data_IF_232362100945
#
_entry.id   IF_232362100945
#
_cell.length_a   1.000
_cell.length_b   1.000
_cell.length_c   1.000
_cell.angle_alpha   90.00
_cell.angle_beta   90.00
_cell.angle_gamma   90.00
#
_symmetry.space_group_name_H-M   'P 1'
#
loop_
_entity.id
_entity.type
_entity.pdbx_description
1 polymer ?
#
# COMPACT_ATOMS: atom_id res chain seq x y z
N UNK A 1 12.81 3.90 6.90
CA UNK A 1 12.61 3.26 8.48
C UNK A 1 11.45 2.72 8.71
N UNK A 2 10.06 3.28 8.54
CA UNK A 2 8.76 2.29 8.95
C UNK A 2 8.73 1.39 8.31
N UNK A 3 9.68 1.36 6.73
CA UNK A 3 9.60 0.28 5.94
C UNK A 3 10.22 -1.10 6.84
N UNK A 4 11.46 -1.14 7.05
CA UNK A 4 12.01 -1.83 7.88
C UNK A 4 11.38 -2.54 9.78
N UNK A 5 11.08 -1.12 9.94
CA UNK A 5 10.29 -1.65 11.43
C UNK A 5 8.93 -2.65 11.07
N UNK A 6 8.37 -2.65 10.08
CA UNK A 6 6.67 -3.50 9.62
C UNK A 6 7.88 -4.88 9.11
N UNK A 7 8.85 -4.62 8.12
CA UNK A 7 9.54 -6.02 7.98
C UNK A 7 10.12 -6.46 8.91
N UNK A 8 10.51 -6.30 9.66
CA UNK A 8 11.33 -7.24 10.83
C UNK A 8 9.95 -7.13 12.13
N UNK A 9 9.14 -6.55 12.19
CA UNK A 9 7.69 -7.10 12.75
C UNK A 9 7.20 -8.48 12.91
N UNK A 10 7.16 -8.20 11.61
CA UNK A 10 6.28 -9.69 10.80
C UNK A 10 6.89 -10.61 10.93
N UNK A 11 8.56 -10.84 10.14
CA UNK A 11 9.59 -11.72 10.52
C UNK A 11 9.31 -12.35 12.19
N UNK A 12 9.33 -10.98 12.99
CA UNK A 12 9.29 -11.87 14.54
C UNK A 12 8.00 -12.35 15.14
N UNK A 13 6.98 -12.10 14.22
CA UNK A 13 5.61 -12.55 14.38
C UNK A 13 5.24 -13.94 13.40
N UNK A 14 6.07 -14.05 12.71
CA UNK A 14 6.31 -15.26 12.02
C UNK A 14 5.39 -15.47 10.73
N UNK A 15 5.63 -14.11 10.27
CA UNK A 15 4.16 -13.96 8.97
C UNK A 15 5.46 -13.97 7.85
N UNK A 16 4.86 -14.22 6.83
CA UNK A 16 5.05 -14.55 5.74
C UNK A 16 5.02 -13.17 4.99
N UNK A 17 6.33 -12.44 4.73
CA UNK A 17 6.71 -11.07 4.21
C UNK A 17 7.50 -10.62 2.96
N UNK A 18 6.47 -10.95 2.08
CA UNK A 18 6.80 -9.67 0.62
C UNK A 18 7.08 -8.76 0.20
N UNK A 19 8.21 -8.05 -0.06
CA UNK A 19 8.24 -6.89 -0.99
C UNK A 19 8.05 -6.72 -2.32
N UNK A 20 6.47 -6.47 -2.65
CA UNK A 20 5.94 -6.13 -3.65
C UNK A 20 6.50 -5.31 -4.63
N UNK A 21 6.69 -4.20 -4.36
CA UNK A 21 7.26 -2.98 -4.51
C UNK A 21 8.26 -1.91 -3.87
N UNK A 22 9.56 -1.28 -3.85
CA UNK A 22 9.81 -0.30 -3.59
C UNK A 22 10.36 0.67 -4.88
N UNK A 23 10.15 2.44 -4.26
CA UNK A 23 10.58 2.81 -5.35
C UNK A 23 11.75 3.81 -4.23
N UNK A 24 12.75 4.11 -4.47
CA UNK A 24 13.90 4.97 -4.11
C UNK A 24 13.80 6.24 -4.18
N UNK A 25 14.09 7.26 -2.71
CA UNK A 25 13.73 8.62 -3.42
C UNK A 25 14.80 9.00 -3.70
N UNK A 26 14.87 10.06 -4.60
CA UNK A 26 16.12 10.76 -5.10
C UNK A 26 17.20 11.41 -4.48
N UNK A 27 16.78 11.92 -3.20
CA UNK A 27 18.51 12.24 -2.46
C UNK A 27 18.85 10.81 -1.19
N UNK A 28 17.95 10.63 -0.21
CA UNK A 28 17.80 9.66 0.45
C UNK A 28 16.52 8.85 0.90
N UNK A 29 16.61 8.12 1.21
CA UNK A 29 14.96 7.00 1.33
C UNK A 29 14.32 6.46 0.58
N UNK A 30 13.04 6.20 0.70
CA UNK A 30 12.14 5.65 -0.13
C UNK A 30 11.07 6.53 -0.71
N UNK A 31 10.67 6.49 -1.24
CA UNK A 31 9.55 7.69 -2.29
C UNK A 31 8.06 6.96 -1.69
N UNK A 32 7.75 5.24 -2.26
CA UNK A 32 6.74 4.17 -2.20
C UNK A 32 7.33 3.16 -1.53
N UNK A 33 7.02 2.35 -1.11
CA UNK A 33 7.11 0.81 -0.91
C UNK A 33 5.55 0.23 -0.24
N UNK A 34 5.15 -1.11 -1.06
CA UNK A 34 4.49 -1.57 -1.00
C UNK A 34 4.77 -3.27 -0.48
N UNK A 35 4.21 -3.90 0.58
CA UNK A 35 4.28 -4.94 1.44
C UNK A 35 3.48 -6.00 1.30
N UNK A 36 3.66 -7.30 0.99
CA UNK A 36 2.59 -7.50 1.04
C UNK A 36 2.75 -8.86 2.34
N UNK A 37 1.95 -8.82 3.60
CA UNK A 37 1.97 -10.06 4.36
C UNK A 37 0.54 -11.03 4.13
N UNK A 38 1.39 -12.43 4.31
CA UNK A 38 0.89 -13.74 3.98
C UNK A 38 0.47 -14.52 5.46
N UNK A 39 -0.92 -14.04 5.91
CA UNK A 39 -0.89 -14.73 6.93
C UNK A 39 -2.09 -14.72 7.72
N UNK A 40 -2.30 -15.89 8.55
CA UNK A 40 -4.20 -15.56 9.46
C UNK A 40 -4.11 -14.01 10.08
N UNK A 41 -5.09 -13.27 9.65
CA UNK A 41 -4.91 -12.15 10.68
C UNK A 41 -4.27 -11.00 11.06
N UNK A 42 -3.47 -11.09 9.64
CA UNK A 42 -2.49 -10.65 9.31
C UNK A 42 -2.89 -8.65 9.11
N UNK A 43 -4.41 -8.70 8.91
CA UNK A 43 -5.07 -7.10 8.13
C UNK A 43 -5.38 -7.16 9.83
N UNK A 44 -5.78 -7.69 10.45
CA UNK A 44 -6.48 -7.71 11.78
C UNK A 44 -5.38 -6.96 12.75
N UNK A 45 -4.38 -7.09 12.70
CA UNK A 45 -3.33 -6.77 13.63
C UNK A 45 -2.65 -5.34 13.00
N UNK A 46 -2.59 -5.13 11.75
CA UNK A 46 -1.76 -3.96 11.05
C UNK A 46 -3.18 -2.88 10.74
N UNK A 47 -4.43 -3.05 10.70
CA UNK A 47 -5.54 -2.12 10.70
C UNK A 47 -5.17 -0.52 11.64
N UNK A 48 -4.69 -1.14 12.94
CA UNK A 48 -4.53 0.06 13.82
C UNK A 48 -3.34 0.78 13.43
N UNK A 49 -2.31 0.64 12.26
CA UNK A 49 -1.45 1.17 11.81
C UNK A 49 -1.75 2.14 10.52
N UNK A 50 -2.64 1.87 9.99
CA UNK A 50 -3.37 3.18 9.22
C UNK A 50 -3.44 4.39 9.39
N UNK A 51 -2.80 5.87 9.21
CA UNK A 51 -2.88 6.65 9.12
C UNK A 51 -1.47 7.70 9.19
N UNK A 52 -1.03 8.87 9.45
CA UNK A 52 -0.04 9.47 9.29
C UNK A 52 1.06 9.35 10.78
N UNK A 53 2.07 8.74 10.05
CA UNK A 53 3.45 8.84 11.31
C UNK A 53 4.09 9.57 11.04
N UNK A 54 4.23 10.21 12.68
CA UNK A 54 5.14 11.44 12.66
C UNK A 54 6.45 11.24 13.52
N UNK A 55 7.17 11.85 12.61
CA UNK A 55 8.90 11.44 13.56
C UNK A 55 9.16 13.13 13.49
N UNK A 56 10.04 13.45 15.03
CA UNK A 56 10.92 14.42 15.43
C UNK A 56 12.04 14.19 15.39
N UNK A 57 13.36 14.60 15.11
CA UNK A 57 14.28 14.11 14.88
C UNK A 57 15.22 15.18 14.75
N UNK A 58 16.87 15.36 15.09
CA UNK A 58 17.46 16.27 14.26
C UNK A 58 17.81 15.72 12.92
N UNK A 59 17.70 16.80 11.75
CA UNK A 59 17.76 16.11 10.70
C UNK A 59 19.00 15.51 10.15
N UNK A 60 19.91 14.39 9.84
CA UNK A 60 21.45 14.23 9.30
C UNK A 60 21.86 15.10 7.91
N UNK A 61 20.73 15.43 7.50
CA UNK A 61 20.88 16.17 6.16
C UNK A 61 21.07 17.25 6.34
N UNK A 62 20.75 18.39 7.63
CA UNK A 62 20.77 19.71 7.59
C UNK A 62 21.79 20.10 8.42
N UNK A 63 22.62 20.36 8.08
CA UNK A 63 23.68 21.21 8.52
C UNK A 63 23.93 21.99 9.33
N UNK A 64 22.46 22.82 9.80
CA UNK A 64 22.21 23.71 10.60
C UNK A 64 21.86 22.96 11.93
N UNK A 65 21.70 21.34 12.26
CA UNK A 65 21.23 20.74 13.30
C UNK A 65 19.84 20.89 14.05
N UNK A 66 19.28 21.24 12.85
CA UNK A 66 17.43 22.24 13.47
C UNK A 66 17.04 20.48 13.81
N UNK A 67 15.66 20.88 14.35
CA UNK A 67 14.97 19.43 14.63
C UNK A 67 13.57 20.11 13.76
N UNK A 68 13.73 18.60 12.89
CA UNK A 68 12.60 18.62 11.35
C UNK A 68 11.63 17.81 12.44
N UNK A 69 10.31 17.95 11.81
CA UNK A 69 9.25 17.44 11.49
C UNK A 69 9.23 16.61 10.48
N UNK A 70 8.84 14.82 10.35
CA UNK A 70 8.41 14.49 8.97
C UNK A 70 7.28 14.19 9.23
N UNK A 71 6.59 13.57 8.36
CA UNK A 71 5.11 12.62 8.30
C UNK A 71 5.60 11.65 6.91
N UNK A 72 4.72 10.39 7.59
CA UNK A 72 5.27 9.10 6.40
C UNK A 72 3.35 9.01 6.66
N UNK A 73 2.28 8.56 5.45
CA UNK A 73 1.62 8.32 5.63
C UNK A 73 1.71 6.10 5.41
N UNK A 74 1.07 5.56 6.33
CA UNK A 74 0.50 4.34 6.32
C UNK A 74 -0.60 3.88 5.83
N UNK A 75 -0.96 2.86 4.59
CA UNK A 75 -2.27 2.61 4.35
C UNK A 75 -2.61 0.53 4.50
N UNK A 76 -3.57 0.07 4.58
CA UNK A 76 -3.54 -1.32 4.93
C UNK A 76 -4.79 -1.65 4.29
N UNK A 77 -4.65 -2.46 3.14
CA UNK A 77 -5.95 -3.05 3.01
C UNK A 77 -5.98 -4.44 2.60
N UNK A 78 -6.96 -5.23 3.66
CA UNK A 78 -6.71 -6.73 3.48
C UNK A 78 -7.19 -6.94 1.74
N UNK A 79 -6.45 -8.32 1.15
CA UNK A 79 -6.90 -8.78 -0.07
C UNK A 79 -7.82 -9.95 0.60
N UNK A 80 -8.74 -9.74 -0.53
CA UNK A 80 -10.10 -10.46 -0.37
C UNK A 80 -9.83 -11.61 -1.91
N UNK A 81 -10.70 -12.57 -1.89
CA UNK A 81 -10.53 -13.47 -3.22
C UNK A 81 -11.57 -12.83 -3.54
N UNK A 82 -11.01 -13.13 -5.14
CA UNK A 82 -11.80 -12.47 -6.43
C UNK A 82 -12.75 -13.76 -7.19
N UNK A 83 -12.89 -15.05 -6.06
CA UNK A 83 -13.99 -15.62 -6.39
C UNK A 83 -15.56 -15.12 -6.24
N UNK A 84 -15.75 -13.88 -6.76
CA UNK A 84 -16.95 -13.41 -6.82
C UNK A 84 -17.32 -13.78 -8.67
N UNK A 85 -18.08 -14.86 -8.24
CA UNK A 85 -19.05 -15.33 -9.26
C UNK A 85 -19.76 -14.09 -9.53
N UNK A 86 -20.02 -13.23 -10.46
CA UNK A 86 -21.08 -11.93 -10.42
C UNK A 86 -21.93 -12.19 -11.91
N UNK A 87 -22.50 -13.17 -11.65
CA UNK A 87 -23.69 -13.85 -12.59
C UNK A 87 -25.10 -12.29 -12.74
N UNK A 88 -23.86 -12.70 -14.09
CA UNK A 88 -25.02 -11.09 -14.80
C UNK A 88 -26.00 -11.76 -15.49
N UNK A 89 -27.40 -11.71 -14.90
CA UNK A 89 -28.68 -11.95 -16.19
C UNK A 89 -28.62 -11.32 -17.46
N UNK A 90 -28.91 -11.93 -18.53
CA UNK A 90 -28.87 -11.63 -19.64
C UNK A 90 -30.17 -10.66 -19.84
N UNK A 91 -31.31 -11.08 -18.99
CA UNK A 91 -32.43 -10.00 -19.05
C UNK A 91 -32.29 -8.73 -18.40
N UNK A 92 -30.99 -8.12 -17.76
CA UNK A 92 -30.77 -7.26 -16.97
C UNK A 92 -30.05 -6.53 -18.01
N UNK A 93 -29.04 -6.81 -19.20
CA UNK A 93 -28.88 -6.62 -19.84
C UNK A 93 -29.51 -5.35 -21.09
N UNK A 94 -29.67 -4.27 -21.25
CA UNK A 94 -29.73 -3.81 -22.58
C UNK A 94 -28.59 -3.28 -23.50
N UNK A 95 -28.85 -4.57 -24.69
CA UNK A 95 -27.77 -4.33 -25.52
C UNK A 95 -27.64 -3.74 -27.14
N UNK A 96 -27.45 -2.46 -27.26
CA UNK A 96 -28.14 -2.20 -28.33
C UNK A 96 -26.82 -1.71 -29.48
N UNK A 97 -27.42 -2.74 -30.74
CA UNK A 97 -26.28 -2.10 -31.62
C UNK A 97 -26.42 -1.07 -32.92
N UNK A 98 -25.55 -0.06 -32.20
CA UNK A 98 -25.19 0.85 -33.46
C UNK A 98 -24.39 0.59 -35.00
N UNK A 99 -24.69 1.46 -35.40
CA UNK A 99 -23.38 1.44 -36.70
C UNK A 99 -22.41 2.69 -35.82
N UNK A 100 -20.98 1.97 -36.50
CA UNK A 100 -20.11 3.21 -36.37
C UNK A 100 -20.12 4.77 -36.88
N UNK A 101 -20.49 5.59 -36.52
CA UNK A 101 -20.88 6.88 -37.04
C UNK A 101 -19.40 6.98 -37.44
N UNK A 102 -18.25 6.57 -37.74
CA UNK A 102 -17.41 7.48 -38.77
C UNK A 102 -16.76 7.06 -40.07
N UNK A 103 -15.82 7.83 -40.50
CA UNK A 103 -15.93 7.81 -41.86
C UNK A 103 -14.94 6.89 -42.65
N UNK A 104 -15.11 5.44 -42.37
CA UNK A 104 -14.13 4.39 -42.17
C UNK A 104 -13.85 3.92 -40.96
#
# INVERSE_FOLDING_TARGET
MLLRMYLRWGEKKGFDVELTEVSDGEVAGIKSATVHFKSPYAYGYLRTETGVHRLVRKSPFDSGARRHTSFASVFVYPEIDDNVEVDINPADLRVDTYRASGAG
#
